data_IF_189848618040
#
_entry.id   IF_189848618040
#
_cell.length_a   1.000
_cell.length_b   1.000
_cell.length_c   1.000
_cell.angle_alpha   90.00
_cell.angle_beta   90.00
_cell.angle_gamma   90.00
#
_symmetry.space_group_name_H-M   'P 1'
#
loop_
_entity.id
_entity.type
_entity.pdbx_description
1 polymer ?
#
# COMPACT_ATOMS: atom_id res chain seq x y z
N UNK A 1 -78.66 3.83 14.92
CA UNK A 1 -78.57 4.44 13.28
C UNK A 1 -77.08 4.17 13.33
N UNK A 2 -76.75 3.26 12.12
CA UNK A 2 -76.17 2.36 11.03
C UNK A 2 -75.15 3.24 10.95
N UNK A 3 -73.89 3.32 11.72
CA UNK A 3 -72.34 3.64 11.18
C UNK A 3 -71.75 2.90 10.00
N UNK A 4 -71.83 4.26 8.64
CA UNK A 4 -71.82 3.11 7.04
C UNK A 4 -70.29 3.73 7.37
N UNK A 5 -69.24 2.29 7.62
CA UNK A 5 -68.01 2.03 7.30
C UNK A 5 -67.48 3.19 6.09
N UNK A 6 -66.44 4.27 6.02
CA UNK A 6 -66.18 4.82 5.09
C UNK A 6 -64.84 3.61 4.43
N UNK A 7 -65.31 3.16 3.54
CA UNK A 7 -64.20 2.35 2.91
C UNK A 7 -63.75 3.70 1.49
N UNK A 8 -62.04 3.25 2.04
CA UNK A 8 -61.82 3.63 1.37
C UNK A 8 -61.18 3.14 0.36
N UNK A 9 -60.92 3.65 -1.23
CA UNK A 9 -60.88 2.77 -2.67
C UNK A 9 -59.67 2.24 -2.23
N UNK A 10 -59.61 1.25 -3.47
CA UNK A 10 -57.80 0.38 -3.42
C UNK A 10 -56.78 1.43 -4.32
N UNK A 11 -55.89 1.39 -3.83
CA UNK A 11 -54.89 2.40 -4.14
C UNK A 11 -54.53 1.74 -5.35
N UNK A 12 -54.39 0.67 -6.53
CA UNK A 12 -53.93 -0.03 -7.72
C UNK A 12 -54.94 0.35 -8.43
N UNK A 13 -56.77 0.20 -8.56
CA UNK A 13 -57.96 -0.21 -9.02
C UNK A 13 -58.55 1.27 -8.88
N UNK A 14 -58.33 1.66 -8.24
CA UNK A 14 -59.96 2.70 -7.32
C UNK A 14 -61.35 2.21 -7.80
N UNK A 15 -61.88 1.23 -7.67
CA UNK A 15 -62.64 0.48 -8.53
C UNK A 15 -63.39 -0.57 -7.27
N UNK A 16 -62.56 -1.03 -6.17
CA UNK A 16 -63.14 -1.80 -5.53
C UNK A 16 -62.78 -0.87 -3.73
N UNK A 17 -64.05 -1.10 -2.78
CA UNK A 17 -63.93 -0.49 -1.62
C UNK A 17 -62.26 -1.40 -0.82
N UNK A 18 -61.33 -1.05 -0.80
CA UNK A 18 -60.09 -1.77 -0.36
C UNK A 18 -60.58 -2.25 1.31
N UNK A 19 -60.38 -2.76 1.49
CA UNK A 19 -60.83 -3.68 2.78
C UNK A 19 -59.82 -4.45 3.93
N UNK A 20 -58.16 -4.06 3.34
CA UNK A 20 -57.55 -4.95 3.67
C UNK A 20 -56.64 -3.47 3.43
N UNK A 21 -56.02 -3.57 4.71
CA UNK A 21 -54.54 -2.24 4.55
C UNK A 21 -53.21 -3.10 4.97
N UNK A 22 -52.04 -2.57 4.33
CA UNK A 22 -50.77 -3.20 4.46
C UNK A 22 -50.32 -2.37 5.80
N UNK A 23 -49.98 -3.09 6.78
CA UNK A 23 -49.62 -2.15 8.08
C UNK A 23 -47.80 -1.56 7.68
N UNK A 24 -46.78 -2.30 6.37
CA UNK A 24 -45.88 -1.21 6.31
C UNK A 24 -46.03 -0.04 5.66
N UNK A 25 -47.04 -0.53 4.15
CA UNK A 25 -46.86 0.56 3.75
C UNK A 25 -48.29 1.35 3.70
N UNK A 26 -48.92 1.42 4.81
CA UNK A 26 -50.30 2.08 5.05
C UNK A 26 -51.41 2.40 4.02
N UNK A 27 -51.51 1.50 2.88
CA UNK A 27 -52.17 1.58 1.92
C UNK A 27 -53.53 0.31 2.15
N UNK A 28 -54.23 1.22 1.10
CA UNK A 28 -55.65 0.25 1.63
C UNK A 28 -55.49 -0.60 -0.23
N UNK A 29 -55.80 -1.83 -0.26
CA UNK A 29 -56.05 -2.77 -1.29
C UNK A 29 -57.08 -3.59 -1.16
N UNK A 30 -57.70 -4.07 -2.15
CA UNK A 30 -58.40 -5.13 -2.28
C UNK A 30 -57.70 -6.53 -2.74
N UNK A 31 -58.63 -7.11 -2.50
CA UNK A 31 -57.89 -8.69 -2.09
C UNK A 31 -56.98 -9.46 -3.22
N UNK A 32 -57.83 -8.89 -4.82
CA UNK A 32 -56.47 -9.49 -5.41
C UNK A 32 -55.63 -8.19 -5.88
N UNK A 33 -55.25 -7.00 -5.56
CA UNK A 33 -53.83 -6.24 -5.50
C UNK A 33 -53.41 -6.25 -4.23
N UNK A 34 -53.85 -6.95 -3.16
CA UNK A 34 -52.88 -7.25 -2.20
C UNK A 34 -52.13 -8.50 -2.47
N UNK A 35 -52.44 -9.30 -2.62
CA UNK A 35 -51.56 -10.77 -3.23
C UNK A 35 -50.49 -10.34 -4.36
N UNK A 36 -51.05 -9.07 -4.97
CA UNK A 36 -50.03 -8.72 -6.13
C UNK A 36 -48.94 -8.15 -5.38
N UNK A 37 -49.53 -7.28 -4.26
CA UNK A 37 -48.58 -6.31 -3.52
C UNK A 37 -47.80 -7.38 -2.43
N UNK A 38 -48.11 -8.66 -1.67
CA UNK A 38 -47.34 -9.46 -1.30
C UNK A 38 -46.15 -10.05 -2.08
N UNK A 39 -46.59 -10.39 -3.41
CA UNK A 39 -45.67 -11.16 -4.77
C UNK A 39 -44.69 -10.05 -4.88
N UNK A 40 -44.66 -8.78 -4.80
CA UNK A 40 -44.02 -7.78 -5.30
C UNK A 40 -42.97 -7.48 -4.06
N UNK A 41 -43.58 -7.61 -2.76
CA UNK A 41 -42.40 -7.61 -1.49
C UNK A 41 -41.81 -8.69 -1.69
N UNK A 42 -42.07 -9.87 -2.17
CA UNK A 42 -41.47 -11.46 -2.29
C UNK A 42 -40.25 -10.81 -3.05
N UNK A 43 -40.58 -10.64 -4.66
CA UNK A 43 -39.33 -10.33 -5.28
C UNK A 43 -37.93 -9.45 -5.23
N UNK A 44 -38.83 -8.36 -4.34
CA UNK A 44 -37.64 -7.14 -3.63
C UNK A 44 -36.91 -7.86 -2.50
N UNK A 45 -37.44 -8.60 -1.67
CA UNK A 45 -36.41 -9.41 -0.81
C UNK A 45 -35.38 -10.25 -1.20
N UNK A 46 -36.18 -10.65 -2.55
CA UNK A 46 -34.88 -11.56 -2.83
C UNK A 46 -34.17 -11.15 -3.23
N UNK A 47 -34.37 -9.92 -4.23
CA UNK A 47 -33.33 -9.24 -4.83
C UNK A 47 -32.10 -8.60 -3.83
N UNK A 48 -32.94 -8.11 -2.44
CA UNK A 48 -31.97 -7.56 -1.47
C UNK A 48 -31.02 -8.23 -1.05
N UNK A 49 -31.41 -9.88 -1.00
CA UNK A 49 -31.07 -11.09 0.13
C UNK A 49 -29.92 -11.29 -1.14
N UNK A 50 -29.46 -11.53 -2.42
CA UNK A 50 -28.78 -11.95 -3.65
C UNK A 50 -27.90 -10.73 -3.73
N UNK A 51 -28.34 -8.95 -3.50
CA UNK A 51 -27.60 -8.29 -3.61
C UNK A 51 -26.30 -7.50 -2.08
N UNK A 52 -27.06 -8.53 -1.40
CA UNK A 52 -26.31 -8.65 0.10
C UNK A 52 -25.32 -9.83 0.23
N UNK A 53 -25.52 -11.31 -0.07
CA UNK A 53 -24.95 -11.90 -0.96
C UNK A 53 -23.82 -11.33 -1.68
N UNK A 54 -23.93 -10.58 -2.78
CA UNK A 54 -22.88 -10.53 -3.54
C UNK A 54 -21.75 -9.68 -2.84
N UNK A 55 -22.17 -8.63 -2.08
CA UNK A 55 -21.39 -7.74 -1.07
C UNK A 55 -20.78 -8.03 -0.39
N UNK A 56 -21.75 -9.17 0.52
CA UNK A 56 -20.52 -9.58 1.10
C UNK A 56 -19.31 -11.09 0.66
N UNK A 57 -19.77 -11.51 -0.65
CA UNK A 57 -18.64 -12.11 -1.28
C UNK A 57 -17.70 -10.99 -1.95
N UNK A 58 -17.89 -9.61 -2.20
CA UNK A 58 -16.87 -9.15 -2.72
C UNK A 58 -16.19 -8.52 -1.21
N UNK A 59 -16.80 -8.40 0.05
CA UNK A 59 -15.84 -7.60 0.84
C UNK A 59 -15.31 -8.75 2.13
N UNK A 60 -15.78 -10.42 1.72
CA UNK A 60 -15.02 -11.42 2.68
C UNK A 60 -14.00 -12.27 1.32
N UNK A 61 -13.82 -12.05 0.13
CA UNK A 61 -13.02 -12.53 -0.54
C UNK A 61 -11.84 -11.22 -0.75
N UNK A 62 -11.45 -11.85 0.04
CA UNK A 62 -9.74 -11.18 0.17
C UNK A 62 -9.11 -11.28 -1.53
N UNK A 63 -9.36 -10.44 -2.20
CA UNK A 63 -8.75 -10.61 -3.51
C UNK A 63 -7.70 -9.59 -3.72
N UNK A 64 -6.57 -10.49 -2.95
CA UNK A 64 -5.12 -10.57 -2.84
C UNK A 64 -4.29 -9.39 -2.06
N UNK A 65 -3.27 -9.24 -2.27
CA UNK A 65 -2.40 -8.44 -1.74
C UNK A 65 -2.86 -7.17 -3.10
N UNK A 66 -3.53 -5.68 -2.24
CA UNK A 66 -4.18 -4.49 -2.38
C UNK A 66 -2.80 -4.13 -3.60
N UNK A 67 -3.18 -3.39 -4.97
CA UNK A 67 -2.63 -2.87 -5.44
C UNK A 67 -1.17 -1.81 -4.85
N UNK A 68 -1.91 -0.86 -4.19
CA UNK A 68 -0.74 -0.30 -3.40
C UNK A 68 0.06 -0.80 -2.62
N UNK A 69 -0.60 -2.20 -1.85
CA UNK A 69 0.56 -2.63 -1.29
C UNK A 69 1.37 -3.33 -2.22
N UNK A 70 1.07 -3.54 -3.08
CA UNK A 70 1.99 -4.45 -3.78
C UNK A 70 2.83 -3.10 -4.23
N UNK A 71 2.49 -2.31 -4.59
CA UNK A 71 3.55 -0.92 -4.92
C UNK A 71 3.92 -0.28 -3.87
N UNK A 72 3.59 -0.40 -2.13
CA UNK A 72 4.66 0.15 -1.40
C UNK A 72 5.54 -1.34 -1.23
N UNK A 73 5.92 -2.47 -1.42
CA UNK A 73 6.19 -3.80 -1.23
C UNK A 73 7.95 -3.20 -2.68
N UNK A 74 7.28 -3.34 -3.96
CA UNK A 74 8.09 -2.78 -5.12
C UNK A 74 9.10 -1.80 -4.43
N UNK A 75 8.61 -0.67 -4.16
CA UNK A 75 9.46 0.65 -3.67
C UNK A 75 10.12 0.10 -2.45
N UNK A 76 10.22 -0.29 -1.57
CA UNK A 76 10.46 -1.18 -0.52
C UNK A 76 11.91 -1.62 -1.05
N UNK A 77 11.57 -3.18 -1.56
CA UNK A 77 13.09 -3.57 -2.24
C UNK A 77 13.45 -3.04 -3.42
N UNK A 78 13.11 -2.12 -4.21
CA UNK A 78 14.09 -1.05 -4.91
C UNK A 78 14.93 -0.41 -4.44
N UNK A 79 14.33 0.54 -3.21
CA UNK A 79 15.19 1.44 -2.50
C UNK A 79 16.17 0.85 -1.34
N UNK A 80 16.12 -0.46 -0.70
CA UNK A 80 17.05 -1.44 -0.54
C UNK A 80 18.60 -1.22 -0.88
N UNK A 81 17.81 -1.98 -2.40
CA UNK A 81 18.61 -2.18 -3.21
C UNK A 81 20.01 -1.16 -4.03
N UNK A 82 19.20 0.05 -3.53
CA UNK A 82 20.07 1.24 -4.12
C UNK A 82 20.80 1.66 -3.16
N UNK A 83 20.66 1.79 -1.90
CA UNK A 83 20.93 1.91 -1.12
C UNK A 83 22.36 0.71 -0.54
N UNK A 84 22.00 -0.62 -0.79
CA UNK A 84 23.57 -1.52 -1.36
C UNK A 84 24.09 -1.00 -1.99
N UNK A 85 24.00 -0.70 -3.31
CA UNK A 85 24.60 0.00 -4.46
C UNK A 85 25.58 0.94 -4.14
N UNK A 86 24.80 1.99 -3.82
CA UNK A 86 25.77 2.84 -3.35
C UNK A 86 26.61 2.80 -2.48
N UNK A 87 26.06 1.94 -1.26
CA UNK A 87 27.15 1.67 -0.41
C UNK A 87 28.75 0.85 -0.38
N UNK A 88 27.84 -0.29 -1.70
CA UNK A 88 29.28 -1.12 -1.86
C UNK A 88 30.24 -0.11 -2.95
N UNK A 89 29.43 1.29 -3.72
CA UNK A 89 30.30 1.73 -4.61
C UNK A 89 31.06 3.02 -3.42
N UNK A 90 30.64 3.52 -2.75
CA UNK A 90 31.47 3.96 -1.58
C UNK A 90 32.77 3.14 -1.00
N UNK A 91 32.26 1.76 -0.83
CA UNK A 91 33.58 0.45 0.32
C UNK A 91 34.07 0.70 -0.98
N UNK A 92 34.58 0.51 -2.50
CA UNK A 92 35.44 0.09 -3.36
C UNK A 92 36.04 1.57 -3.54
N UNK A 93 35.18 2.93 -4.03
CA UNK A 93 35.81 3.80 -4.07
C UNK A 93 37.43 4.22 -2.78
N UNK A 94 36.98 4.04 -1.35
CA UNK A 94 37.22 4.34 -0.64
C UNK A 94 38.71 2.88 -0.25
N UNK A 95 38.44 2.05 -0.79
CA UNK A 95 39.57 1.13 -0.67
C UNK A 95 40.55 1.30 -1.95
N UNK A 96 39.71 1.49 -3.04
CA UNK A 96 41.18 2.09 -4.22
C UNK A 96 42.04 3.29 -3.67
N UNK A 97 41.04 4.59 -2.93
CA UNK A 97 41.99 5.01 -2.47
C UNK A 97 43.05 4.94 -1.59
N UNK A 98 42.88 4.44 -0.80
CA UNK A 98 43.59 3.54 0.27
C UNK A 98 44.75 2.49 -0.39
N UNK A 99 44.26 1.95 -1.42
CA UNK A 99 45.09 1.31 -2.19
C UNK A 99 46.45 2.07 -2.71
N UNK A 100 45.88 3.14 -3.65
CA UNK A 100 46.73 4.27 -3.64
C UNK A 100 47.74 4.82 -3.30
N UNK A 101 47.02 5.59 -1.94
CA UNK A 101 48.13 5.93 -0.83
C UNK A 101 49.06 4.98 -0.69
N UNK A 102 48.67 3.92 0.03
CA UNK A 102 49.55 2.60 0.01
C UNK A 102 51.05 2.81 -1.00
N UNK A 103 50.56 2.88 -2.14
CA UNK A 103 51.55 2.97 -3.11
C UNK A 103 52.24 3.70 -2.93
N UNK A 104 52.05 4.86 -3.26
CA UNK A 104 52.49 6.46 -3.09
C UNK A 104 53.43 6.47 -1.65
N UNK A 105 52.64 6.23 -0.58
CA UNK A 105 53.63 5.96 0.93
C UNK A 105 55.12 5.19 0.49
N UNK A 106 54.52 3.78 0.05
CA UNK A 106 55.95 2.83 0.35
C UNK A 106 56.81 3.07 -1.34
N UNK A 107 56.50 3.68 -1.98
CA UNK A 107 57.33 4.49 -3.46
C UNK A 107 58.35 5.88 -2.53
N UNK A 108 57.62 6.46 -1.70
CA UNK A 108 58.43 7.64 -1.08
C UNK A 108 59.27 7.14 -0.27
N UNK A 109 59.03 6.13 0.66
CA UNK A 109 59.70 5.49 1.81
C UNK A 109 60.76 4.91 0.95
N UNK A 110 60.74 4.70 0.18
CA UNK A 110 61.84 3.38 -0.95
C UNK A 110 62.43 4.47 -1.21
N UNK A 111 62.25 5.35 -1.66
CA UNK A 111 63.04 6.83 -2.28
C UNK A 111 64.22 7.18 -1.28
N UNK A 112 63.21 7.73 0.10
CA UNK A 112 63.83 7.85 1.41
C UNK A 112 64.90 6.67 1.49
N UNK A 113 64.78 6.00 1.59
CA UNK A 113 65.86 4.72 1.76
C UNK A 113 67.06 5.15 1.01
N UNK A 114 66.85 4.91 -0.25
CA UNK A 114 67.58 5.29 -1.26
C UNK A 114 68.71 6.44 -0.63
N UNK A 115 68.47 7.84 -0.49
CA UNK A 115 69.23 8.67 -0.61
C UNK A 115 69.63 8.43 0.59
N UNK A 116 69.15 7.83 1.54
CA UNK A 116 69.72 7.41 3.09
C UNK A 116 70.87 6.40 2.91
N UNK A 117 70.66 5.68 1.64
CA UNK A 117 71.95 4.63 1.61
C UNK A 117 72.91 5.29 1.14
N UNK A 118 72.43 6.24 -0.18
CA UNK A 118 73.59 6.60 -0.84
C UNK A 118 74.70 7.85 -0.14
N UNK A 119 73.61 8.46 0.82
CA UNK A 119 74.50 9.62 1.74
C UNK A 119 75.53 8.97 2.89
N UNK A 120 75.28 7.48 3.12
CA UNK A 120 75.78 6.72 3.70
C UNK A 120 76.92 6.55 2.82
N UNK A 121 76.90 5.73 2.13
CA UNK A 121 78.26 5.07 1.00
C UNK A 121 79.21 6.43 0.73
N UNK A 122 78.53 7.63 0.71
CA UNK A 122 79.41 8.84 0.66
C UNK A 122 79.92 9.63 1.66
N UNK A 123 79.84 9.25 2.53
CA UNK A 123 80.06 10.01 3.75
C UNK A 123 79.19 11.25 3.89
N UNK A 124 78.65 11.48 3.05
CA UNK A 124 78.12 13.14 3.30
C UNK A 124 76.83 13.31 4.34
N UNK A 125 77.03 13.19 5.56
CA UNK A 125 75.92 13.40 6.29
C UNK A 125 77.12 14.14 7.73
N UNK A 126 76.49 15.28 8.10
CA UNK A 126 76.81 16.53 8.87
C UNK A 126 76.32 16.39 9.70
N UNK A 127 77.15 16.06 11.37
CA UNK A 127 76.46 16.06 12.40
C UNK A 127 75.70 17.92 12.66
N UNK A 128 74.45 18.19 12.91
CA UNK A 128 73.93 19.12 13.18
C UNK A 128 73.96 19.25 14.11
N UNK A 129 75.36 19.86 14.90
CA UNK A 129 75.32 20.24 16.39
C UNK A 129 74.52 21.49 16.77
N UNK A 130 73.46 20.85 17.90
CA UNK A 130 72.79 21.77 18.49
C UNK A 130 73.89 22.92 19.54
N UNK A 131 73.91 24.49 18.78
CA UNK A 131 74.05 25.31 19.24
C UNK A 131 73.43 25.87 20.67
N UNK A 132 74.66 25.78 21.82
CA UNK A 132 74.21 25.61 23.03
C UNK A 132 74.18 27.27 23.29
#
# INVERSE_FOLDING_TARGET
MESAAIKKPCIKCNKGGGIITCGGCQQWFCTRHLLEHREELSVLMDQVSQEHDLLQCDLISDKGIHPLVTLINTWEKTSIENIRVAAQDARHDLQKYLDCTKIQVKTSLLSINKELQASSESDDYTECGKNK
#
